data_IF_763282332167
#
_entry.id   IF_763282332167
#
_cell.length_a   1.000
_cell.length_b   1.000
_cell.length_c   1.000
_cell.angle_alpha   90.00
_cell.angle_beta   90.00
_cell.angle_gamma   90.00
#
_symmetry.space_group_name_H-M   'P 1'
#
loop_
_entity.id
_entity.type
_entity.pdbx_description
1 polymer ?
#
# COMPACT_ATOMS: atom_id res chain seq x y z
N UNK A 1 14.44 -4.99 20.57
CA UNK A 1 14.00 -6.38 20.49
C UNK A 1 14.76 -7.21 19.18
N UNK A 2 15.39 -8.20 19.17
CA UNK A 2 15.70 -9.12 18.15
C UNK A 2 14.58 -9.34 17.28
N UNK A 3 14.83 -9.40 16.01
CA UNK A 3 13.92 -9.07 15.01
C UNK A 3 13.36 -10.56 14.67
N UNK A 4 12.10 -11.28 14.39
CA UNK A 4 12.07 -12.83 14.51
C UNK A 4 12.74 -13.12 12.96
N UNK A 5 12.68 -14.33 12.56
CA UNK A 5 13.71 -15.31 11.94
C UNK A 5 12.49 -15.21 10.79
N UNK A 6 11.39 -14.99 10.33
CA UNK A 6 10.54 -14.80 9.23
C UNK A 6 10.43 -13.31 8.82
N UNK A 7 10.75 -12.06 9.74
CA UNK A 7 11.02 -10.69 9.30
C UNK A 7 12.33 -10.67 8.18
N UNK A 8 13.13 -11.46 9.22
CA UNK A 8 14.94 -11.10 8.65
C UNK A 8 14.69 -11.97 7.07
N UNK A 9 14.21 -13.20 6.87
CA UNK A 9 13.74 -13.58 5.30
C UNK A 9 12.82 -12.72 4.74
N UNK A 10 12.12 -12.35 5.41
CA UNK A 10 11.36 -11.33 4.23
C UNK A 10 12.11 -9.95 4.03
N UNK A 11 13.04 -9.39 4.86
CA UNK A 11 13.71 -8.11 4.73
C UNK A 11 14.99 -8.59 3.53
N UNK A 12 15.01 -10.23 3.57
CA UNK A 12 16.32 -10.71 2.67
C UNK A 12 15.50 -10.28 0.89
N UNK A 13 14.36 -10.53 0.99
CA UNK A 13 13.74 -10.71 -0.45
C UNK A 13 13.82 -9.14 -0.64
N UNK A 14 13.67 -8.35 0.33
CA UNK A 14 13.64 -6.49 -0.01
C UNK A 14 14.77 -6.37 -0.26
N UNK A 15 15.73 -6.63 -0.76
CA UNK A 15 17.20 -6.13 -1.10
C UNK A 15 17.01 -6.06 -2.55
N UNK A 16 17.77 -4.88 -3.17
CA UNK A 16 17.86 -4.98 -4.42
C UNK A 16 18.32 -6.49 -5.52
N UNK A 17 17.37 -6.13 -6.53
CA UNK A 17 18.16 -7.32 -7.90
C UNK A 17 16.88 -8.50 -7.21
N UNK A 18 16.41 -8.67 -6.14
CA UNK A 18 15.71 -10.09 -5.64
C UNK A 18 14.47 -9.74 -6.09
N UNK A 19 13.50 -9.09 -6.19
CA UNK A 19 11.76 -8.77 -6.39
C UNK A 19 12.03 -7.60 -7.75
N UNK A 20 12.40 -6.40 -7.08
CA UNK A 20 12.70 -4.93 -7.94
C UNK A 20 14.43 -4.37 -7.90
N UNK A 21 14.41 -3.95 -9.12
CA UNK A 21 15.84 -3.66 -9.29
C UNK A 21 16.61 -2.77 -7.76
N UNK A 22 15.56 -1.74 -7.23
CA UNK A 22 16.18 -0.93 -6.20
C UNK A 22 15.67 -1.47 -5.17
N UNK A 23 15.01 -2.53 -4.76
CA UNK A 23 14.60 -3.07 -3.84
C UNK A 23 13.30 -2.15 -3.16
N UNK A 24 13.10 -2.33 -1.69
CA UNK A 24 12.30 -1.82 -0.90
C UNK A 24 12.44 -0.84 0.35
N UNK A 25 13.91 -0.64 0.40
CA UNK A 25 14.68 -0.10 1.70
C UNK A 25 14.96 1.01 1.22
N UNK A 26 16.04 1.33 0.43
CA UNK A 26 16.65 2.28 0.08
C UNK A 26 17.89 1.87 0.62
N UNK A 27 18.04 2.89 1.58
CA UNK A 27 19.36 3.28 2.33
C UNK A 27 18.94 3.13 3.41
N UNK A 28 18.06 2.83 4.21
CA UNK A 28 17.25 1.98 5.60
C UNK A 28 17.92 0.92 5.90
N UNK A 29 18.97 1.30 7.25
CA UNK A 29 19.91 0.33 7.81
C UNK A 29 18.96 -0.38 9.32
N UNK A 30 17.92 0.02 9.00
CA UNK A 30 16.85 -0.17 10.45
C UNK A 30 16.66 -1.94 10.14
N UNK A 31 16.46 -2.80 11.29
CA UNK A 31 15.78 -3.77 10.87
C UNK A 31 14.39 -3.64 10.37
N UNK A 32 13.39 -4.63 9.62
CA UNK A 32 12.23 -4.63 9.56
C UNK A 32 11.80 -4.27 10.65
N UNK A 33 11.94 -4.98 11.56
CA UNK A 33 10.53 -4.71 12.70
C UNK A 33 10.72 -3.62 13.25
N UNK A 34 11.86 -2.84 13.43
CA UNK A 34 11.57 -1.61 13.82
C UNK A 34 11.46 -0.09 12.55
N UNK A 35 11.11 -0.51 11.35
CA UNK A 35 10.52 0.08 10.55
C UNK A 35 8.72 0.00 10.66
N UNK A 36 8.35 -1.40 10.65
CA UNK A 36 7.31 -1.28 10.39
C UNK A 36 6.34 -0.85 12.33
N UNK A 37 7.29 -1.17 13.38
CA UNK A 37 6.81 -0.35 14.63
C UNK A 37 6.63 1.08 14.40
N UNK A 38 7.61 2.07 13.92
CA UNK A 38 7.51 3.40 13.59
C UNK A 38 6.20 3.78 12.93
N UNK A 39 6.37 2.77 11.83
CA UNK A 39 5.55 2.90 11.11
C UNK A 39 4.07 3.44 11.42
N UNK A 40 3.60 2.11 12.09
CA UNK A 40 2.43 1.90 12.84
C UNK A 40 2.40 2.87 14.06
N UNK A 41 3.50 3.23 14.73
CA UNK A 41 2.96 4.40 16.19
C UNK A 41 2.55 5.88 14.80
N UNK A 42 3.21 5.96 13.95
CA UNK A 42 2.91 7.14 13.47
C UNK A 42 0.99 7.01 12.78
N UNK A 43 1.19 6.08 12.07
CA UNK A 43 -0.47 5.53 12.03
C UNK A 43 -1.42 6.04 13.15
N UNK A 44 -0.76 5.14 14.59
CA UNK A 44 -1.91 5.81 15.80
C UNK A 44 -1.93 6.63 15.92
N UNK A 45 -0.65 7.93 15.58
CA UNK A 45 -0.68 9.52 16.06
C UNK A 45 -1.58 10.08 15.19
N UNK A 46 -1.67 9.74 14.32
CA UNK A 46 -2.79 10.40 12.72
C UNK A 46 -4.14 10.25 13.47
N UNK A 47 -4.31 9.17 14.76
CA UNK A 47 -6.01 8.81 14.37
C UNK A 47 -6.82 7.68 13.59
N UNK A 48 -5.77 7.18 12.50
CA UNK A 48 -6.44 6.15 11.48
C UNK A 48 -5.76 4.72 11.58
N UNK A 49 -6.05 4.34 10.70
CA UNK A 49 -5.39 2.99 10.70
C UNK A 49 -4.99 2.70 9.04
N UNK A 50 -4.07 1.44 9.16
CA UNK A 50 -3.05 0.96 8.17
C UNK A 50 -4.41 0.67 6.50
N UNK A 51 -5.42 0.22 6.96
CA UNK A 51 -6.83 -0.56 6.40
C UNK A 51 -7.34 1.13 5.81
N UNK A 52 -7.49 2.14 6.81
CA UNK A 52 -8.30 3.25 6.19
C UNK A 52 -7.14 3.64 5.21
N UNK A 53 -6.15 4.16 5.11
CA UNK A 53 -5.14 4.38 4.21
C UNK A 53 -5.16 4.11 3.18
N UNK A 54 -5.24 2.25 3.44
CA UNK A 54 -5.22 1.50 1.50
C UNK A 54 -6.53 2.17 1.07
N UNK A 55 -7.51 1.92 2.12
CA UNK A 55 -8.95 1.94 1.05
C UNK A 55 -9.09 3.28 0.77
N UNK A 56 -8.55 4.77 1.31
CA UNK A 56 -8.31 5.52 0.33
C UNK A 56 -7.17 5.87 -0.78
N UNK A 57 -6.49 4.80 -0.78
CA UNK A 57 -5.65 5.08 -1.78
C UNK A 57 -6.97 4.14 -3.14
N UNK A 58 -7.38 3.51 -2.62
CA UNK A 58 -7.98 2.49 -3.83
C UNK A 58 -8.95 2.70 -4.44
N UNK A 59 -9.76 3.82 -3.35
CA UNK A 59 -10.91 4.87 -3.84
C UNK A 59 -10.15 5.94 -4.91
N UNK A 60 -9.30 6.12 -4.95
CA UNK A 60 -8.40 7.21 -5.80
C UNK A 60 -7.94 6.95 -7.05
N UNK A 61 -7.61 5.54 -7.05
CA UNK A 61 -7.21 4.58 -7.97
C UNK A 61 -8.10 4.30 -8.38
N UNK A 62 -9.50 3.24 -8.22
CA UNK A 62 -10.38 3.29 -8.61
C UNK A 62 -11.56 4.31 -9.87
N UNK A 63 -11.79 5.86 -9.11
CA UNK A 63 -11.48 6.77 -9.44
C UNK A 63 -11.05 7.49 -10.39
N UNK A 64 -9.80 7.26 -10.69
CA UNK A 64 -8.62 7.89 -11.75
C UNK A 64 -8.62 6.35 -12.83
N UNK A 65 -9.36 4.83 -12.74
CA UNK A 65 -9.19 4.29 -13.72
C UNK A 65 -10.32 4.55 -15.10
N UNK A 66 -10.95 5.41 -14.66
CA UNK A 66 -11.74 5.81 -15.92
C UNK A 66 -11.40 6.95 -16.75
N UNK A 67 -10.01 7.42 -16.64
CA UNK A 67 -8.96 8.30 -17.66
C UNK A 67 -8.15 7.85 -18.01
N UNK A 68 -8.46 5.80 -18.20
CA UNK A 68 -7.80 5.07 -19.47
C UNK A 68 -6.58 5.61 -19.97
N UNK A 69 -5.49 5.87 -19.02
CA UNK A 69 -3.64 6.58 -18.72
C UNK A 69 -4.03 8.16 -18.76
N UNK A 70 -4.83 8.91 -18.98
CA UNK A 70 -4.60 10.26 -18.91
C UNK A 70 -5.02 10.82 -17.90
N UNK A 71 -4.76 11.59 -17.09
CA UNK A 71 -5.32 12.71 -15.99
C UNK A 71 -6.40 13.04 -15.56
N UNK A 72 -6.80 12.99 -15.23
CA UNK A 72 -8.65 13.31 -15.11
C UNK A 72 -9.40 14.10 -13.62
N UNK A 73 -10.15 14.94 -14.03
CA UNK A 73 -10.09 16.02 -12.76
C UNK A 73 -11.23 14.66 -11.71
N UNK A 74 -10.63 14.75 -10.52
CA UNK A 74 -11.46 13.84 -9.38
C UNK A 74 -11.72 14.74 -8.78
N UNK A 75 -13.47 14.71 -8.14
CA UNK A 75 -13.92 16.16 -7.14
C UNK A 75 -12.95 15.49 -5.29
N UNK A 76 -13.09 15.79 -4.89
CA UNK A 76 -12.96 17.72 -4.88
C UNK A 76 -12.03 18.40 -5.38
N UNK A 77 -10.68 17.94 -5.61
CA UNK A 77 -9.61 19.18 -5.67
C UNK A 77 -8.56 18.04 -6.08
N UNK A 78 -8.99 16.95 -6.67
CA UNK A 78 -7.71 15.85 -7.28
C UNK A 78 -7.87 15.97 -8.43
N UNK A 79 -6.43 15.34 -9.27
CA UNK A 79 -5.91 15.26 -10.96
C UNK A 79 -5.43 13.63 -10.74
N UNK A 80 -5.84 12.49 -10.89
CA UNK A 80 -5.52 11.53 -10.97
C UNK A 80 -5.21 11.03 -12.23
N UNK A 81 -4.04 10.24 -12.58
CA UNK A 81 -3.57 9.40 -13.77
C UNK A 81 -3.63 7.53 -13.02
N UNK A 82 -4.28 7.21 -13.91
CA UNK A 82 -3.79 5.45 -13.73
C UNK A 82 -2.72 4.92 -15.01
N UNK A 83 -1.64 4.60 -14.74
CA UNK A 83 -0.94 4.14 -15.83
C UNK A 83 -0.88 2.71 -15.79
N UNK A 84 -1.57 1.66 -16.52
CA UNK A 84 -0.84 0.53 -16.56
C UNK A 84 0.27 0.03 -17.01
N UNK A 85 1.38 -0.68 -15.93
CA UNK A 85 2.51 -1.03 -16.73
C UNK A 85 2.70 -2.96 -17.17
N UNK A 86 2.96 -3.19 -18.46
CA UNK A 86 2.90 -4.58 -18.22
C UNK A 86 3.60 -5.30 -17.05
N UNK A 87 3.32 -6.31 -16.48
CA UNK A 87 4.14 -6.94 -15.18
C UNK A 87 3.22 -7.60 -14.21
N UNK A 88 3.94 -8.02 -13.24
CA UNK A 88 2.83 -8.73 -12.22
C UNK A 88 3.97 -8.26 -11.13
N UNK A 89 4.24 -8.11 -9.92
CA UNK A 89 4.98 -7.82 -8.84
C UNK A 89 4.88 -8.72 -7.06
N UNK A 90 5.57 -9.59 -7.09
CA UNK A 90 5.50 -10.59 -6.11
C UNK A 90 5.39 -9.69 -4.73
N UNK A 91 4.48 -9.85 -3.57
CA UNK A 91 4.91 -9.47 -2.16
C UNK A 91 5.58 -9.93 -1.37
N UNK A 92 6.59 -9.10 -0.84
CA UNK A 92 8.26 -9.20 -0.67
C UNK A 92 7.67 -9.90 1.04
N UNK A 93 6.42 -9.76 1.36
CA UNK A 93 5.91 -10.54 2.80
C UNK A 93 6.21 -12.50 2.26
N UNK A 94 6.16 -12.67 1.51
CA UNK A 94 6.26 -14.50 0.99
C UNK A 94 4.43 -15.19 1.35
N UNK A 95 3.87 -14.13 0.95
CA UNK A 95 2.28 -14.49 1.10
C UNK A 95 1.97 -14.89 -0.04
N UNK A 96 2.63 -14.88 -0.87
CA UNK A 96 2.27 -15.59 -2.29
C UNK A 96 0.91 -14.18 -2.85
N UNK A 97 1.07 -13.62 -2.20
CA UNK A 97 0.55 -12.27 -2.96
C UNK A 97 1.08 -11.89 -4.30
N UNK A 98 0.61 -11.91 -5.59
CA UNK A 98 1.05 -11.07 -7.15
C UNK A 98 -0.06 -9.92 -7.12
N UNK A 99 0.55 -8.91 -7.36
CA UNK A 99 -0.44 -7.99 -7.75
C UNK A 99 0.35 -7.40 -9.50
N UNK A 100 -0.83 -6.43 -9.35
CA UNK A 100 -0.61 -5.80 -11.21
C UNK A 100 0.09 -4.51 -10.94
N UNK A 101 1.19 -4.32 -12.53
CA UNK A 101 1.71 -2.98 -11.93
C UNK A 101 0.89 -2.03 -12.27
N UNK A 102 0.08 -1.58 -11.69
CA UNK A 102 -0.35 -0.09 -11.92
C UNK A 102 0.25 1.16 -11.32
N UNK A 103 0.48 2.41 -12.25
CA UNK A 103 1.27 3.18 -11.38
C UNK A 103 0.10 3.84 -11.05
N UNK A 104 -0.56 4.58 -9.58
CA UNK A 104 -1.46 5.47 -9.75
C UNK A 104 -0.93 6.79 -9.11
N UNK A 105 -0.87 8.10 -9.98
CA UNK A 105 -0.82 9.35 -9.60
C UNK A 105 -1.51 10.29 -9.42
N UNK A 106 -1.77 10.47 -8.11
CA UNK A 106 -2.65 11.40 -7.49
C UNK A 106 -1.92 12.46 -7.24
N UNK A 107 -2.21 13.65 -7.60
CA UNK A 107 -1.93 15.43 -7.94
C UNK A 107 -3.28 15.77 -6.45
N UNK A 108 -2.79 16.24 -5.72
CA UNK A 108 -3.86 17.36 -4.54
C UNK A 108 -3.74 18.43 -5.15
N UNK A 109 -4.38 19.40 -6.10
CA UNK A 109 -4.16 20.94 -6.68
C UNK A 109 -4.60 21.42 -5.35
N UNK A 110 -5.38 21.39 -4.35
CA UNK A 110 -5.38 22.38 -2.94
C UNK A 110 -3.97 22.53 -2.54
N UNK A 111 -3.19 21.64 -2.82
CA UNK A 111 -1.85 20.90 -1.65
C UNK A 111 -0.51 21.25 -2.89
N UNK A 112 -0.76 21.96 -4.04
CA UNK A 112 -0.04 21.20 -4.92
C UNK A 112 1.05 20.31 -5.02
N UNK A 113 0.45 19.19 -4.49
CA UNK A 113 1.14 18.22 -4.24
C UNK A 113 1.03 16.59 -4.62
N UNK A 114 1.90 15.71 -5.54
CA UNK A 114 1.47 14.73 -5.79
C UNK A 114 2.12 13.84 -4.75
N UNK A 115 1.57 12.28 -4.97
CA UNK A 115 2.22 10.94 -5.12
C UNK A 115 1.86 9.98 -6.15
N UNK A 116 2.66 9.15 -5.84
CA UNK A 116 2.46 8.10 -6.67
C UNK A 116 2.57 6.66 -6.49
N UNK A 117 2.05 5.71 -6.53
CA UNK A 117 2.13 4.68 -6.14
C UNK A 117 1.10 3.83 -6.60
N UNK A 118 1.95 2.29 -6.12
CA UNK A 118 1.16 0.98 -6.92
C UNK A 118 0.36 0.09 -6.12
N UNK A 119 -0.76 -0.13 -6.71
CA UNK A 119 -0.86 -1.96 -6.07
C UNK A 119 0.00 -2.36 -5.20
N UNK A 120 0.74 -2.81 -5.11
CA UNK A 120 1.83 -3.22 -4.44
C UNK A 120 2.12 -2.81 -3.13
N UNK A 121 1.96 -0.97 -3.25
CA UNK A 121 2.24 -0.32 -2.72
C UNK A 121 0.74 -0.45 -1.04
N UNK A 122 -0.54 -0.47 -2.01
CA UNK A 122 -1.72 -0.09 -0.91
C UNK A 122 -1.73 -1.88 -0.45
N UNK A 123 -1.45 -3.11 -1.04
CA UNK A 123 -1.68 -4.05 -0.44
C UNK A 123 -0.42 -4.43 0.90
N UNK A 124 1.12 -3.83 0.72
CA UNK A 124 1.86 -3.68 1.47
C UNK A 124 1.37 -2.80 3.00
N UNK A 125 0.94 -1.61 2.78
CA UNK A 125 0.30 -0.51 3.66
C UNK A 125 -0.84 -1.92 4.33
N UNK A 126 -1.92 -1.84 3.54
CA UNK A 126 -3.10 -2.49 4.14
C UNK A 126 -2.74 -4.14 5.01
N UNK A 127 -1.73 -4.93 4.59
CA UNK A 127 -1.74 -6.24 5.03
C UNK A 127 -0.49 -6.48 6.33
N UNK A 128 0.36 -4.96 5.79
CA UNK A 128 1.47 -5.24 6.45
C UNK A 128 2.12 -4.13 7.12
N UNK A 129 1.51 -2.94 6.88
CA UNK A 129 1.79 -1.60 7.75
C UNK A 129 3.20 -0.75 7.00
N UNK A 130 3.63 -1.76 6.02
CA UNK A 130 4.58 -1.30 5.79
C UNK A 130 4.54 -0.17 4.61
N UNK A 131 5.31 0.87 4.74
CA UNK A 131 5.45 2.36 3.91
C UNK A 131 6.93 2.50 3.25
N UNK A 132 7.46 0.96 2.85
CA UNK A 132 9.26 0.83 2.45
C UNK A 132 10.18 1.91 3.56
N UNK A 133 10.96 1.35 3.18
CA UNK A 133 12.35 2.27 3.79
C UNK A 133 12.71 3.35 3.61
N UNK A 134 13.50 4.55 4.63
CA UNK A 134 13.90 5.32 4.41
C UNK A 134 15.09 5.50 3.24
N UNK A 135 14.71 6.73 2.10
CA UNK A 135 15.49 6.70 1.45
C UNK A 135 15.45 5.86 -0.23
N UNK A 136 14.45 4.50 0.26
CA UNK A 136 13.64 3.99 -1.13
C UNK A 136 12.91 5.33 -2.16
N UNK A 137 13.18 4.84 -3.51
CA UNK A 137 12.05 5.57 -4.30
C UNK A 137 10.98 5.38 -4.09
N UNK A 138 10.20 4.87 -3.60
CA UNK A 138 8.89 5.06 -3.51
C UNK A 138 8.68 4.96 -1.85
N UNK A 139 9.00 5.47 -1.36
CA UNK A 139 8.86 5.94 0.20
C UNK A 139 8.11 6.34 0.53
N UNK A 140 6.59 6.24 1.16
CA UNK A 140 5.62 6.91 1.32
C UNK A 140 5.49 7.11 2.72
N UNK A 141 5.76 8.40 3.45
CA UNK A 141 5.87 8.67 4.88
C UNK A 141 4.04 8.51 5.31
N UNK A 142 3.63 7.80 6.72
CA UNK A 142 2.22 7.85 6.75
C UNK A 142 1.87 9.13 6.99
N UNK A 143 2.23 10.11 7.74
CA UNK A 143 2.19 11.58 7.62
C UNK A 143 1.64 11.96 6.14
N UNK A 144 2.82 12.20 5.58
CA UNK A 144 2.77 12.67 4.09
C UNK A 144 1.42 12.28 3.24
N UNK A 145 1.42 11.23 3.41
CA UNK A 145 0.64 10.30 2.78
C UNK A 145 -0.91 10.51 3.32
N UNK A 146 -0.95 10.64 4.37
CA UNK A 146 -2.36 10.93 5.01
C UNK A 146 -3.02 12.09 4.91
N UNK A 147 -1.72 13.46 4.43
CA UNK A 147 -1.99 15.04 4.18
C UNK A 147 -2.44 15.29 2.64
N UNK A 148 -2.09 14.09 1.80
CA UNK A 148 -1.79 14.33 0.17
C UNK A 148 -3.40 13.82 0.06
N UNK A 149 -3.41 12.79 0.60
CA UNK A 149 -4.78 12.31 0.01
C UNK A 149 -5.63 12.50 1.34
N UNK A 150 -5.23 14.06 2.04
CA UNK A 150 -6.75 14.30 2.81
C UNK A 150 -7.67 13.17 3.50
N UNK A 151 -6.96 12.48 4.48
CA UNK A 151 -7.88 11.63 5.10
C UNK A 151 -8.28 12.23 6.20
N UNK A 152 -9.55 11.73 6.48
CA UNK A 152 -10.20 12.16 7.99
C UNK A 152 -9.32 11.65 9.27
N UNK A 153 -8.73 12.51 9.67
CA UNK A 153 -8.26 11.69 10.83
C UNK A 153 -9.43 11.55 11.94
N UNK A 154 -10.25 11.13 12.00
CA UNK A 154 -11.15 11.15 12.68
C UNK A 154 -12.15 9.59 12.79
N UNK A 155 -11.47 9.70 14.48
CA UNK A 155 -11.95 8.29 15.27
C UNK A 155 -11.81 6.61 14.42
N UNK A 156 -10.94 6.26 15.28
CA UNK A 156 -10.55 4.99 14.39
C UNK A 156 -11.81 3.66 14.69
N UNK A 157 -12.49 3.05 13.54
CA UNK A 157 -13.44 2.30 13.62
C UNK A 157 -13.36 1.17 14.78
N UNK A 158 -14.14 0.90 15.39
CA UNK A 158 -14.11 0.09 16.98
C UNK A 158 -13.55 -0.98 16.02
N UNK A 159 -12.21 -1.42 17.11
CA UNK A 159 -11.53 -2.62 17.28
C UNK A 159 -11.97 -3.94 18.11
N UNK A 160 -13.45 -4.41 16.93
CA UNK A 160 -14.01 -5.74 17.54
C UNK A 160 -14.50 -6.24 15.93
N UNK A 161 -13.44 -7.42 15.49
CA UNK A 161 -14.12 -8.70 15.14
C UNK A 161 -13.01 -9.92 14.68
N UNK A 162 -12.25 -9.92 15.60
CA UNK A 162 -11.66 -11.65 15.46
C UNK A 162 -12.69 -12.11 15.03
N UNK A 163 -11.74 -12.76 13.37
CA UNK A 163 -12.95 -13.69 13.00
C UNK A 163 -13.44 -14.11 11.94
N UNK A 164 -12.77 -13.57 11.11
CA UNK A 164 -13.42 -13.45 9.48
C UNK A 164 -11.99 -14.61 9.27
N UNK A 165 -12.38 -15.73 9.29
CA UNK A 165 -12.03 -17.45 8.67
C UNK A 165 -12.01 -17.24 7.37
N UNK A 166 -11.20 -17.38 6.32
CA UNK A 166 -11.18 -17.19 4.75
C UNK A 166 -12.32 -18.04 4.39
N UNK A 167 -13.47 -17.32 3.68
CA UNK A 167 -14.19 -18.08 3.03
C UNK A 167 -13.38 -19.04 1.58
N UNK A 168 -13.37 -20.38 1.83
CA UNK A 168 -12.93 -21.21 1.04
C UNK A 168 -13.61 -21.22 -0.14
N UNK A 169 -13.27 -20.38 -1.14
CA UNK A 169 -14.12 -20.24 -2.50
C UNK A 169 -13.91 -22.01 -3.07
N UNK A 170 -15.27 -22.72 -2.19
CA UNK A 170 -15.50 -23.86 -3.03
C UNK A 170 -16.09 -24.10 -4.15
N UNK A 171 -15.62 -24.18 -5.61
CA UNK A 171 -16.71 -24.16 -6.58
C UNK A 171 -16.76 -25.05 -6.63
N UNK A 172 -18.40 -25.32 -6.92
CA UNK A 172 -19.06 -26.57 -7.64
C UNK A 172 -19.51 -26.15 -8.55
N UNK A 173 -19.23 -26.45 -10.07
CA UNK A 173 -18.94 -26.44 -11.44
C UNK A 173 -20.20 -27.52 -11.07
N UNK A 174 -21.17 -27.13 -12.52
CA UNK A 174 -21.86 -27.92 -13.09
C UNK A 174 -22.14 -29.06 -12.77
N UNK A 175 -23.73 -29.66 -12.68
CA UNK A 175 -24.27 -30.76 -14.00
C UNK A 175 -25.79 -30.81 -13.70
N UNK A 176 -26.37 -30.35 -14.92
CA UNK A 176 -27.71 -30.65 -15.17
C UNK A 176 -28.10 -31.88 -15.12
N UNK A 177 -29.30 -32.47 -14.76
CA UNK A 177 -30.23 -33.07 -15.23
C UNK A 177 -31.47 -33.47 -13.64
#
# INVERSE_FOLDING_TARGET
MAQSPYLSRVQSEMRPGVITQDGFLGNDHRELQEILIEDDATVKRLNTTHAAIAARMHELMEAGAEGLGLPIDVPPHFEIQVDSVRGKLPCPFMGGTIVQKLNTTVFNTRLGREITYTDLNIHMIEEHGFYEGRGSLFRMPPEELAEILEMDLREPPPEDEEGATPRLCVRKDDHDF
#
